data_IF_039861442500
#
_entry.id   IF_039861442500
#
_cell.length_a   1.000
_cell.length_b   1.000
_cell.length_c   1.000
_cell.angle_alpha   90.00
_cell.angle_beta   90.00
_cell.angle_gamma   90.00
#
_symmetry.space_group_name_H-M   'P 1'
#
loop_
_entity.id
_entity.type
_entity.pdbx_description
1 polymer ?
#
# COMPACT_ATOMS: atom_id res chain seq x y z
N UNK A 1 45.16 36.47 -22.94
CA UNK A 1 44.77 36.56 -22.02
C UNK A 1 43.58 36.91 -21.79
N UNK A 2 43.24 36.72 -20.62
CA UNK A 2 41.72 36.45 -19.92
C UNK A 2 40.45 36.28 -20.89
N UNK A 3 39.57 35.22 -20.93
CA UNK A 3 38.81 34.57 -19.68
C UNK A 3 37.61 35.40 -18.97
N UNK A 4 36.62 35.23 -20.04
CA UNK A 4 35.55 35.85 -19.27
C UNK A 4 34.58 34.61 -19.30
N UNK A 5 34.46 34.13 -18.04
CA UNK A 5 33.19 32.69 -17.72
C UNK A 5 32.25 33.57 -16.80
N UNK A 6 31.18 33.70 -17.52
CA UNK A 6 29.78 33.79 -16.37
C UNK A 6 28.54 33.26 -16.77
N UNK A 7 27.72 32.96 -15.79
CA UNK A 7 27.10 30.89 -15.92
C UNK A 7 25.63 31.38 -15.71
N UNK A 8 25.84 29.61 -16.12
CA UNK A 8 24.19 29.16 -16.07
C UNK A 8 23.43 29.44 -15.60
N UNK A 9 21.59 29.39 -16.63
CA UNK A 9 20.92 29.41 -16.00
C UNK A 9 20.42 27.83 -16.25
N UNK A 10 20.85 27.17 -14.91
CA UNK A 10 20.26 25.77 -15.05
C UNK A 10 18.96 26.39 -14.88
N UNK A 11 17.83 25.04 -15.78
CA UNK A 11 16.21 24.99 -15.57
C UNK A 11 16.08 24.18 -14.70
N UNK A 12 15.89 24.89 -13.22
CA UNK A 12 15.19 24.14 -12.39
C UNK A 12 13.96 24.34 -12.56
N UNK A 13 13.31 23.17 -13.28
CA UNK A 13 12.00 23.31 -13.22
C UNK A 13 11.97 22.65 -11.62
N UNK A 14 11.43 23.10 -10.43
CA UNK A 14 10.92 22.59 -9.34
C UNK A 14 10.10 21.79 -9.72
N UNK A 15 10.21 20.24 -9.94
CA UNK A 15 9.26 19.06 -10.28
C UNK A 15 8.93 18.62 -8.60
N UNK A 16 7.66 19.62 -8.63
CA UNK A 16 6.96 19.12 -7.15
C UNK A 16 7.02 17.54 -7.17
N UNK A 17 7.62 16.91 -6.27
CA UNK A 17 7.71 15.45 -6.06
C UNK A 17 6.34 15.24 -5.43
N UNK A 18 5.51 14.42 -6.09
CA UNK A 18 4.14 14.26 -5.71
C UNK A 18 4.44 13.21 -4.73
N UNK A 19 4.41 13.15 -3.31
CA UNK A 19 4.40 12.57 -2.37
C UNK A 19 3.28 11.76 -2.59
N UNK A 20 3.88 10.32 -3.20
CA UNK A 20 3.10 9.27 -3.07
C UNK A 20 2.39 8.68 -1.91
N UNK A 21 1.18 9.03 -2.04
CA UNK A 21 -0.21 8.00 -1.07
C UNK A 21 0.33 8.29 0.61
N UNK A 22 1.24 9.13 0.87
CA UNK A 22 1.10 9.59 2.58
C UNK A 22 -0.35 10.26 3.13
N UNK A 23 -0.69 9.18 3.94
CA UNK A 23 -1.79 9.35 4.51
C UNK A 23 -1.50 10.77 5.46
N UNK A 24 -2.07 11.85 5.05
CA UNK A 24 -2.25 12.99 6.21
C UNK A 24 -2.61 12.99 6.82
N UNK A 25 -1.95 13.22 7.94
CA UNK A 25 -2.78 13.13 9.93
C UNK A 25 -3.81 14.91 9.73
N UNK A 26 -4.63 14.48 10.00
CA UNK A 26 -5.33 15.59 9.78
C UNK A 26 -6.53 15.41 11.14
N UNK A 27 -6.67 16.77 12.47
CA UNK A 27 -7.42 16.40 13.09
C UNK A 27 -8.85 16.08 13.14
N UNK A 28 -9.81 15.83 12.13
CA UNK A 28 -11.20 15.34 12.61
C UNK A 28 -11.30 14.47 11.19
N UNK A 29 -11.30 13.04 11.83
CA UNK A 29 -11.67 11.84 10.74
C UNK A 29 -13.01 11.69 10.84
N UNK A 30 -14.42 11.62 9.69
CA UNK A 30 -15.32 11.18 9.57
C UNK A 30 -14.95 9.42 10.10
N UNK A 31 -16.69 8.72 10.63
CA UNK A 31 -16.24 7.63 10.85
C UNK A 31 -16.02 6.67 9.24
N UNK A 32 -16.66 7.44 8.57
CA UNK A 32 -16.66 6.65 7.21
C UNK A 32 -15.34 6.55 6.58
N UNK A 33 -14.53 7.88 7.04
CA UNK A 33 -12.68 7.58 6.30
C UNK A 33 -12.31 6.88 7.59
N UNK A 34 -12.20 6.80 8.79
CA UNK A 34 -11.94 5.93 9.38
C UNK A 34 -12.29 4.43 9.48
N UNK A 35 -13.67 3.99 8.72
CA UNK A 35 -14.31 2.82 8.38
C UNK A 35 -13.35 2.39 7.44
N UNK A 36 -13.07 3.45 5.81
CA UNK A 36 -12.20 2.76 4.79
C UNK A 36 -10.42 3.03 5.22
N UNK A 37 -10.21 3.63 6.13
CA UNK A 37 -8.72 3.71 6.54
C UNK A 37 -8.53 2.18 7.11
N UNK A 38 -9.82 1.84 8.26
CA UNK A 38 -9.17 0.67 8.93
C UNK A 38 -9.07 -0.55 8.41
N UNK A 39 -10.26 -1.05 7.22
CA UNK A 39 -10.43 -1.65 6.10
C UNK A 39 -8.94 -2.09 5.79
N UNK A 40 -8.18 -1.17 5.63
CA UNK A 40 -6.98 -1.55 4.31
C UNK A 40 -5.80 -2.40 5.66
N UNK A 41 -5.70 -2.38 7.02
CA UNK A 41 -4.80 -2.89 7.14
C UNK A 41 -5.40 -4.36 8.03
N UNK A 42 -4.66 -5.32 8.41
CA UNK A 42 -5.00 -6.52 9.39
C UNK A 42 -5.07 -6.06 10.75
N UNK A 43 -6.03 -6.81 11.50
CA UNK A 43 -6.24 -6.34 13.28
C UNK A 43 -5.12 -6.60 13.83
N UNK A 44 -4.76 -7.93 13.50
CA UNK A 44 -3.12 -8.63 14.56
C UNK A 44 -2.29 -7.92 14.47
N UNK A 45 -2.05 -7.24 13.09
CA UNK A 45 -1.16 -6.53 12.76
C UNK A 45 -1.01 -5.08 13.34
N UNK A 46 -2.22 -4.10 13.27
CA UNK A 46 -2.19 -2.79 13.98
C UNK A 46 -2.07 -3.51 15.44
N UNK A 47 -2.66 -4.14 15.67
CA UNK A 47 -2.37 -4.47 17.21
C UNK A 47 -1.26 -4.84 17.67
N UNK A 48 -0.76 -5.16 17.10
CA UNK A 48 1.06 -5.64 17.49
C UNK A 48 2.13 -4.57 17.38
N UNK A 49 1.89 -3.74 16.38
CA UNK A 49 2.48 -2.15 16.44
C UNK A 49 2.00 -1.38 17.58
N UNK A 50 0.76 -1.78 17.60
CA UNK A 50 0.09 -0.23 18.84
C UNK A 50 1.06 -0.37 19.90
N UNK A 51 1.41 -2.12 20.16
CA UNK A 51 1.81 -2.42 21.55
C UNK A 51 3.20 -2.74 21.22
N UNK A 52 4.07 -2.30 20.04
CA UNK A 52 5.40 -1.82 20.33
C UNK A 52 5.60 -0.80 20.13
N UNK A 53 5.02 -0.01 19.60
CA UNK A 53 5.11 0.89 19.73
C UNK A 53 4.86 2.01 21.65
N UNK A 54 3.93 1.00 22.26
CA UNK A 54 4.02 1.39 23.83
C UNK A 54 5.34 0.87 24.18
N UNK A 55 5.38 -0.33 24.00
CA UNK A 55 6.79 -0.70 24.45
C UNK A 55 8.31 0.20 24.13
N UNK A 56 8.44 1.32 23.11
CA UNK A 56 9.27 1.85 22.58
C UNK A 56 9.10 3.08 23.50
N UNK A 57 8.31 3.33 24.14
CA UNK A 57 7.69 4.65 24.60
C UNK A 57 7.81 4.59 26.12
N UNK A 58 8.21 2.83 26.90
CA UNK A 58 8.29 3.03 28.09
C UNK A 58 9.56 2.80 28.00
N UNK A 59 10.53 2.31 27.04
CA UNK A 59 11.82 2.27 27.34
C UNK A 59 12.96 3.23 26.53
N UNK A 60 11.96 4.54 26.28
CA UNK A 60 12.55 5.82 25.47
C UNK A 60 11.89 6.83 26.12
N UNK A 61 12.66 7.31 27.36
CA UNK A 61 11.65 8.63 28.15
C UNK A 61 11.88 9.96 27.57
N UNK A 62 12.86 10.13 26.70
CA UNK A 62 12.97 11.39 26.02
C UNK A 62 11.83 11.29 24.92
N UNK A 63 11.37 10.14 24.00
CA UNK A 63 10.53 10.14 23.20
C UNK A 63 8.94 10.26 23.92
N UNK A 64 9.14 9.73 25.50
CA UNK A 64 7.98 10.11 26.34
C UNK A 64 7.51 11.54 26.42
N UNK A 65 8.56 11.91 26.69
CA UNK A 65 8.32 13.53 27.34
C UNK A 65 8.02 14.44 26.28
N UNK A 66 7.98 14.05 24.70
CA UNK A 66 7.62 14.61 23.87
C UNK A 66 6.22 14.33 23.41
N UNK A 67 5.82 12.77 23.53
CA UNK A 67 4.68 12.67 23.42
C UNK A 67 3.59 12.79 24.60
N UNK A 68 2.91 13.80 24.56
CA UNK A 68 1.51 14.02 25.43
C UNK A 68 1.38 13.09 26.49
N UNK A 69 0.83 12.28 27.65
CA UNK A 69 0.46 11.40 28.11
C UNK A 69 -1.15 10.98 27.99
N UNK A 70 -1.91 12.19 27.68
CA UNK A 70 -3.19 11.60 26.34
C UNK A 70 -2.86 11.27 25.46
N UNK A 71 -1.82 11.15 24.72
CA UNK A 71 -1.77 10.58 23.21
C UNK A 71 -1.33 9.14 23.89
N UNK A 72 -0.54 8.70 24.50
CA UNK A 72 -0.10 7.64 25.19
C UNK A 72 -0.84 6.60 25.54
N UNK A 73 -2.35 7.05 26.69
CA UNK A 73 -3.28 6.68 26.91
C UNK A 73 -4.44 6.66 25.80
N UNK A 74 -4.72 7.50 25.08
CA UNK A 74 -5.71 7.03 23.58
C UNK A 74 -4.84 5.80 23.02
N UNK A 75 -3.78 5.71 22.88
CA UNK A 75 -3.45 4.37 22.25
C UNK A 75 -3.63 3.53 22.87
N UNK A 76 -3.15 3.34 24.02
CA UNK A 76 -3.75 2.08 25.31
C UNK A 76 -4.83 1.86 24.91
N UNK A 77 -5.70 2.59 25.17
CA UNK A 77 -7.17 2.56 25.21
C UNK A 77 -7.84 1.71 23.93
N UNK A 78 -7.14 2.62 22.68
CA UNK A 78 -7.49 1.99 21.52
C UNK A 78 -7.17 0.55 20.95
N UNK A 79 -5.66 0.03 21.31
CA UNK A 79 -5.51 -1.17 21.65
C UNK A 79 -5.75 -2.18 22.21
N UNK A 80 -6.41 -1.66 23.25
CA UNK A 80 -7.42 -2.79 24.04
C UNK A 80 -8.55 -2.76 23.59
N UNK A 81 -9.50 -1.40 22.73
CA UNK A 81 -10.83 -2.08 22.38
C UNK A 81 -10.53 -2.91 21.26
N UNK A 82 -9.47 -2.80 20.22
CA UNK A 82 -9.66 -3.37 19.04
C UNK A 82 -8.65 -4.89 19.49
N UNK A 83 -8.02 -5.40 20.40
CA UNK A 83 -7.97 -6.59 20.87
C UNK A 83 -9.13 -7.25 21.42
N UNK A 84 -9.91 -6.48 22.34
CA UNK A 84 -11.25 -7.44 22.29
C UNK A 84 -12.51 -7.25 21.40
N UNK A 85 -12.27 -6.71 20.39
CA UNK A 85 -12.77 -6.58 18.88
C UNK A 85 -12.35 -8.06 18.58
N UNK A 86 -10.73 -8.23 18.14
CA UNK A 86 -10.52 -9.41 17.34
C UNK A 86 -10.89 -10.68 18.09
N UNK A 87 -10.96 -10.64 19.50
CA UNK A 87 -11.55 -11.80 20.21
C UNK A 87 -12.77 -12.09 20.36
N UNK A 88 -13.88 -11.01 19.44
CA UNK A 88 -15.15 -11.61 18.82
C UNK A 88 -14.67 -12.28 17.56
N UNK A 89 -15.10 -13.68 17.54
CA UNK A 89 -14.97 -14.68 16.57
C UNK A 89 -15.70 -14.94 15.26
N UNK A 90 -16.53 -13.77 15.29
CA UNK A 90 -17.84 -13.73 14.18
C UNK A 90 -17.21 -12.47 13.38
N UNK A 91 -16.18 -11.12 14.20
CA UNK A 91 -15.86 -10.65 13.58
C UNK A 91 -14.77 -10.72 12.42
N UNK A 92 -13.95 -11.38 13.13
CA UNK A 92 -12.70 -12.33 12.43
C UNK A 92 -13.14 -12.97 11.30
N UNK A 93 -14.39 -13.96 11.12
CA UNK A 93 -14.58 -14.57 10.26
C UNK A 93 -14.82 -13.84 9.06
N UNK A 94 -15.63 -13.01 9.67
CA UNK A 94 -15.91 -11.66 8.46
C UNK A 94 -15.37 -10.89 7.81
N UNK A 95 -14.22 -10.40 8.76
CA UNK A 95 -12.77 -9.54 8.24
C UNK A 95 -11.76 -10.90 7.56
N UNK A 96 -11.54 -12.11 7.63
CA UNK A 96 -11.34 -12.85 6.75
C UNK A 96 -12.01 -13.27 5.50
N UNK A 97 -13.42 -13.39 5.49
CA UNK A 97 -14.28 -13.49 3.80
C UNK A 97 -13.60 -12.30 2.92
N UNK A 98 -14.08 -11.08 4.01
CA UNK A 98 -13.75 -9.94 2.76
C UNK A 98 -12.77 -9.71 2.49
N UNK A 99 -11.29 -9.92 2.92
CA UNK A 99 -10.24 -9.77 2.29
C UNK A 99 -10.34 -10.72 1.61
N UNK A 100 -10.85 -12.10 1.25
CA UNK A 100 -9.52 -13.15 0.49
C UNK A 100 -10.24 -12.97 -1.24
N UNK A 101 -11.97 -12.82 -1.39
CA UNK A 101 -12.28 -13.81 -2.53
C UNK A 101 -11.75 -12.40 -3.93
N UNK A 102 -12.95 -11.33 -3.99
CA UNK A 102 -12.28 -10.45 -5.23
C UNK A 102 -11.72 -9.61 -5.18
N UNK A 103 -10.81 -8.98 -4.25
CA UNK A 103 -9.97 -7.75 -4.54
C UNK A 103 -8.46 -8.38 -4.64
N UNK A 104 -8.60 -9.91 -3.64
CA UNK A 104 -7.23 -10.68 -3.63
C UNK A 104 -6.83 -11.15 -4.86
N UNK A 105 -8.20 -12.30 -5.28
CA UNK A 105 -7.95 -12.52 -6.71
C UNK A 105 -7.78 -11.48 -7.92
N UNK A 106 -8.53 -10.35 -7.96
CA UNK A 106 -8.25 -9.65 -9.11
C UNK A 106 -7.04 -8.85 -9.25
N UNK A 107 -6.19 -8.55 -7.62
CA UNK A 107 -5.20 -8.05 -7.60
C UNK A 107 -4.00 -8.79 -8.27
N UNK A 108 -3.84 -10.28 -7.94
CA UNK A 108 -3.21 -11.34 -8.21
C UNK A 108 -3.40 -11.86 -9.88
N UNK A 109 -4.47 -11.48 -9.66
CA UNK A 109 -5.20 -11.85 -11.43
C UNK A 109 -4.20 -10.54 -12.93
N UNK A 110 -4.38 -9.53 -11.88
CA UNK A 110 -3.56 -8.57 -12.76
C UNK A 110 -2.11 -8.49 -12.79
N UNK A 111 -1.60 -8.67 -11.79
CA UNK A 111 -0.28 -9.16 -11.62
C UNK A 111 0.50 -10.25 -12.48
N UNK A 112 -0.72 -11.24 -12.30
CA UNK A 112 0.09 -12.31 -13.71
C UNK A 112 -0.42 -12.19 -14.05
N UNK A 113 -1.23 -11.58 -14.99
CA UNK A 113 -1.91 -11.25 -16.67
C UNK A 113 -0.66 -9.88 -16.65
N UNK A 114 -0.04 -9.60 -16.26
CA UNK A 114 0.78 -8.23 -16.70
C UNK A 114 2.36 -9.30 -16.57
N UNK A 115 2.50 -10.03 -15.86
CA UNK A 115 3.87 -10.99 -15.73
C UNK A 115 4.16 -11.60 -17.36
N UNK A 116 3.03 -12.55 -17.35
CA UNK A 116 2.66 -12.98 -18.82
C UNK A 116 3.03 -12.51 -20.05
N UNK A 117 1.88 -10.49 -20.12
CA UNK A 117 2.21 -10.03 -21.43
C UNK A 117 3.56 -8.99 -21.20
N UNK A 118 4.19 -8.92 -20.34
CA UNK A 118 5.75 -8.49 -20.89
C UNK A 118 6.25 -9.62 -21.11
N UNK A 119 6.18 -10.92 -20.72
CA UNK A 119 6.99 -12.11 -21.18
C UNK A 119 6.87 -12.37 -22.68
N UNK A 120 5.82 -12.35 -22.95
CA UNK A 120 5.01 -12.59 -24.57
C UNK A 120 5.95 -11.12 -25.45
N UNK A 121 5.81 -10.23 -25.09
CA UNK A 121 6.43 -8.96 -25.82
C UNK A 121 7.74 -8.91 -25.71
N UNK A 122 8.01 -9.30 -24.59
CA UNK A 122 10.02 -9.07 -24.66
C UNK A 122 9.96 -10.67 -25.47
N UNK A 123 9.15 -11.67 -25.64
CA UNK A 123 9.48 -12.85 -26.84
C UNK A 123 9.40 -12.21 -28.38
N UNK A 124 8.64 -11.35 -28.26
CA UNK A 124 8.33 -10.60 -29.34
C UNK A 124 9.72 -10.12 -29.96
N UNK A 125 10.05 -9.32 -28.96
CA UNK A 125 11.30 -8.33 -28.87
C UNK A 125 12.72 -8.60 -29.58
N UNK A 126 12.71 -10.04 -28.80
CA UNK A 126 13.95 -10.92 -28.89
C UNK A 126 13.67 -11.80 -30.37
N UNK A 127 12.44 -12.08 -30.91
CA UNK A 127 11.98 -12.17 -32.16
C UNK A 127 12.26 -11.16 -33.47
N UNK A 128 12.79 -10.06 -33.20
CA UNK A 128 12.99 -8.86 -34.12
C UNK A 128 11.38 -8.35 -34.20
N UNK A 129 10.55 -8.61 -33.73
CA UNK A 129 9.04 -7.93 -33.80
C UNK A 129 9.38 -6.40 -33.98
N UNK A 130 9.01 -5.52 -34.05
CA UNK A 130 8.91 -4.06 -33.82
C UNK A 130 7.48 -3.72 -32.54
N UNK A 131 8.08 -3.90 -31.50
CA UNK A 131 7.13 -3.30 -30.51
C UNK A 131 7.38 -2.40 -29.75
N UNK A 132 6.42 -1.07 -29.76
CA UNK A 132 6.21 0.04 -28.95
C UNK A 132 7.26 0.33 -27.74
N UNK A 133 7.86 0.78 -27.47
CA UNK A 133 8.94 0.95 -26.57
C UNK A 133 7.94 1.04 -25.19
N UNK A 134 7.14 1.78 -25.32
CA UNK A 134 6.03 1.50 -24.08
C UNK A 134 5.48 0.38 -23.55
N UNK A 135 5.47 -0.77 -24.68
CA UNK A 135 5.52 -1.66 -24.47
C UNK A 135 6.90 -2.73 -23.55
N UNK A 136 7.96 -2.43 -24.13
CA UNK A 136 9.12 -3.23 -23.90
C UNK A 136 9.93 -2.19 -22.43
N UNK A 137 9.60 -1.09 -21.83
CA UNK A 137 9.96 -0.41 -20.79
C UNK A 137 9.38 -0.87 -19.42
N UNK A 138 8.15 -1.08 -19.55
CA UNK A 138 7.16 -0.96 -18.50
C UNK A 138 7.87 -1.76 -17.08
N UNK A 139 8.87 -0.82 -16.18
CA UNK A 139 8.65 -1.21 -15.07
C UNK A 139 7.21 -0.99 -13.93
N UNK A 140 7.41 -1.77 -12.69
CA UNK A 140 6.18 -1.65 -11.72
C UNK A 140 5.73 -0.10 -11.61
N UNK A 141 5.40 0.67 -11.63
CA UNK A 141 4.72 1.77 -10.45
C UNK A 141 4.28 1.35 -9.29
N UNK A 142 4.84 0.69 -8.48
CA UNK A 142 4.04 -0.04 -7.32
C UNK A 142 2.95 0.81 -6.74
N UNK A 143 2.23 -0.31 -5.83
CA UNK A 143 1.56 0.05 -4.48
C UNK A 143 -0.19 0.40 -4.89
N UNK A 144 -0.50 0.76 -5.88
CA UNK A 144 -1.68 1.18 -5.90
C UNK A 144 -2.72 0.64 -6.53
N UNK A 145 -4.11 -0.10 -6.30
CA UNK A 145 -5.02 -0.77 -7.12
C UNK A 145 -5.31 0.33 -8.09
N UNK A 146 -5.14 1.45 -7.52
CA UNK A 146 -5.65 2.51 -9.45
C UNK A 146 -4.60 2.56 -10.03
N UNK A 147 -3.16 2.74 -9.58
CA UNK A 147 -2.20 2.66 -10.64
C UNK A 147 -1.37 1.46 -11.08
N UNK A 148 -2.19 0.55 -10.51
CA UNK A 148 -2.16 -0.99 -11.33
C UNK A 148 -3.19 -1.26 -12.34
N UNK A 149 -4.44 -0.80 -12.09
CA UNK A 149 -5.51 -0.76 -13.14
C UNK A 149 -5.25 0.27 -14.34
N UNK A 150 -4.73 1.32 -14.15
CA UNK A 150 -4.70 2.31 -15.29
C UNK A 150 -3.45 1.60 -15.84
N UNK A 151 -2.95 0.73 -15.38
CA UNK A 151 -1.61 0.33 -16.20
C UNK A 151 -1.58 -0.83 -16.91
N UNK A 152 -2.68 -1.50 -16.22
CA UNK A 152 -3.20 -3.34 -17.20
C UNK A 152 -3.83 -2.29 -18.19
N UNK A 153 -4.86 -1.33 -18.35
CA UNK A 153 -6.02 -1.08 -19.26
C UNK A 153 -4.98 -0.28 -19.92
N UNK A 154 -3.98 0.43 -19.61
CA UNK A 154 -2.81 0.72 -20.76
C UNK A 154 -2.31 0.02 -21.68
N UNK A 155 -1.79 -0.50 -20.81
CA UNK A 155 -0.76 -2.02 -21.40
C UNK A 155 -1.78 -2.94 -22.26
N UNK A 156 -3.12 -3.07 -21.91
CA UNK A 156 -4.49 -3.94 -22.67
C UNK A 156 -4.22 -2.92 -23.96
N UNK A 157 -4.49 -1.44 -24.39
CA UNK A 157 -5.19 -0.81 -24.71
C UNK A 157 -3.73 -0.94 -26.20
N UNK A 158 -2.60 -0.48 -25.51
CA UNK A 158 -1.37 -0.67 -26.52
C UNK A 158 -1.34 -1.88 -27.23
N UNK A 159 -1.01 -2.60 -26.33
CA UNK A 159 -1.08 -4.69 -26.87
C UNK A 159 -2.27 -4.69 -28.09
N UNK A 160 -3.73 -4.16 -28.06
CA UNK A 160 -4.79 -4.34 -28.84
C UNK A 160 -4.44 -3.82 -30.28
N UNK A 161 -3.76 -2.45 -29.82
CA UNK A 161 -3.18 -1.85 -31.53
C UNK A 161 -2.18 -2.78 -32.37
N UNK A 162 -1.45 -2.91 -31.66
CA UNK A 162 -0.64 -4.20 -32.43
C UNK A 162 -0.78 -5.60 -32.43
N UNK A 163 -1.62 -6.08 -31.95
CA UNK A 163 -2.51 -7.01 -31.78
C UNK A 163 -1.91 -8.57 -33.06
N UNK A 164 -2.27 -7.65 -34.34
CA UNK A 164 -1.73 -8.53 -35.67
C UNK A 164 -0.22 -8.72 -35.37
N UNK A 165 0.19 -8.00 -34.88
CA UNK A 165 2.18 -7.93 -34.65
C UNK A 165 2.88 -9.45 -33.59
N UNK A 166 1.23 -9.14 -32.72
CA UNK A 166 1.94 -9.63 -31.32
C UNK A 166 1.56 -11.30 -31.18
N UNK A 167 0.24 -11.23 -31.56
CA UNK A 167 -0.38 -13.10 -32.01
C UNK A 167 0.81 -14.05 -32.37
N UNK A 168 1.77 -13.71 -33.21
CA UNK A 168 3.04 -14.39 -32.75
C UNK A 168 3.26 -15.16 -31.82
N UNK A 169 3.30 -13.70 -30.86
CA UNK A 169 4.01 -14.52 -29.25
C UNK A 169 3.01 -14.75 -28.33
N UNK A 170 1.44 -15.54 -29.19
CA UNK A 170 0.59 -15.83 -28.09
C UNK A 170 -0.20 -14.64 -27.82
N UNK A 171 -0.06 -13.40 -27.82
CA UNK A 171 -0.63 -12.24 -27.27
C UNK A 171 -2.19 -12.68 -28.12
N UNK A 172 -2.95 -12.69 -27.55
CA UNK A 172 -4.41 -12.98 -28.26
C UNK A 172 -5.94 -11.85 -27.78
N UNK A 173 -6.32 -11.79 -28.51
CA UNK A 173 -7.84 -10.80 -27.74
C UNK A 173 -8.53 -11.58 -26.26
N UNK A 174 -8.35 -12.99 -26.05
CA UNK A 174 -9.07 -13.39 -24.97
C UNK A 174 -8.04 -12.31 -23.83
N UNK A 175 -6.30 -12.79 -24.14
CA UNK A 175 -5.67 -12.35 -22.73
C UNK A 175 -5.58 -10.99 -22.54
N UNK A 176 -6.03 -10.28 -23.75
CA UNK A 176 -5.66 -8.70 -24.04
C UNK A 176 -7.59 -8.65 -23.16
N UNK A 177 -8.88 -9.29 -22.97
CA UNK A 177 -9.85 -9.22 -22.57
C UNK A 177 -9.95 -9.38 -20.97
N UNK A 178 -8.86 -10.41 -20.90
CA UNK A 178 -8.75 -10.63 -19.26
C UNK A 178 -7.96 -9.57 -18.64
N UNK A 179 -7.17 -8.84 -19.05
CA UNK A 179 -6.49 -7.63 -18.50
C UNK A 179 -7.68 -6.79 -18.38
N UNK A 180 -8.35 -5.99 -19.76
CA UNK A 180 -9.10 -5.18 -19.57
C UNK A 180 -10.19 -5.48 -18.37
N UNK A 181 -10.85 -7.03 -18.13
CA UNK A 181 -11.49 -7.35 -16.84
C UNK A 181 -10.94 -6.88 -16.09
N UNK A 182 -9.89 -7.57 -15.30
CA UNK A 182 -9.08 -6.97 -14.42
C UNK A 182 -9.02 -5.56 -13.96
N UNK A 183 -8.86 -4.99 -14.72
CA UNK A 183 -8.43 -3.36 -14.51
C UNK A 183 -9.69 -2.70 -14.23
N UNK A 184 -10.92 -3.02 -14.82
CA UNK A 184 -12.59 -2.82 -14.56
C UNK A 184 -13.08 -3.59 -13.11
N UNK A 185 -12.30 -4.35 -12.97
CA UNK A 185 -12.55 -4.79 -11.37
C UNK A 185 -12.03 -3.81 -10.79
N UNK A 186 -10.69 -3.56 -10.79
CA UNK A 186 -9.74 -2.54 -9.88
C UNK A 186 -10.25 -1.34 -9.82
N UNK A 187 -10.65 -0.80 -10.62
CA UNK A 187 -11.52 0.37 -10.73
C UNK A 187 -12.51 0.64 -10.18
N UNK A 188 -13.38 -0.45 -10.36
CA UNK A 188 -14.64 -0.72 -9.97
C UNK A 188 -15.37 -1.06 -8.18
N UNK A 189 -13.72 -1.01 -8.02
CA UNK A 189 -13.45 -1.25 -6.52
C UNK A 189 -13.85 0.98 -6.46
N UNK A 190 -15.03 1.34 -7.15
CA UNK A 190 -15.67 2.65 -6.60
C UNK A 190 -15.32 3.14 -5.00
N UNK A 191 -15.01 4.08 -4.53
CA UNK A 191 -14.98 4.22 -2.89
C UNK A 191 -16.25 4.42 -2.45
N UNK A 192 -17.82 4.66 -3.44
CA UNK A 192 -18.94 4.39 -3.10
C UNK A 192 -18.91 3.40 -3.10
N UNK A 193 -18.99 2.42 -3.99
CA UNK A 193 -19.39 1.25 -3.44
C UNK A 193 -18.90 0.23 -2.25
N UNK A 194 -17.46 0.59 -2.01
CA UNK A 194 -16.90 -0.31 -1.20
C UNK A 194 -17.20 0.70 0.19
N UNK A 195 -17.86 2.28 0.03
CA UNK A 195 -18.09 2.49 1.41
C UNK A 195 -19.63 2.35 1.89
N UNK A 196 -20.38 1.63 0.72
CA UNK A 196 -21.75 1.47 0.78
C UNK A 196 -21.56 -0.25 1.22
N UNK A 197 -20.42 -0.93 0.56
CA UNK A 197 -20.24 -2.58 1.60
C UNK A 197 -19.86 -2.00 2.49
N UNK A 198 -18.65 -1.76 2.75
CA UNK A 198 -18.80 -1.26 4.59
C UNK A 198 -19.47 -1.05 5.61
N UNK A 199 -20.27 -0.37 5.33
CA UNK A 199 -21.39 0.16 5.79
C UNK A 199 -22.38 -1.06 6.15
N UNK A 200 -22.88 -1.50 4.93
CA UNK A 200 -23.66 -3.04 5.24
C UNK A 200 -23.05 -3.77 6.03
N UNK A 201 -21.68 -4.40 6.49
CA UNK A 201 -21.15 -5.05 7.39
C UNK A 201 -21.64 -4.69 8.93
N UNK A 202 -21.72 -5.88 9.75
CA UNK A 202 -22.00 -5.79 11.04
C UNK A 202 -21.36 -5.20 12.04
N UNK A 203 -22.51 -4.02 12.77
CA UNK A 203 -21.96 -2.51 13.75
C UNK A 203 -20.52 -3.29 14.00
N UNK A 204 -20.85 -4.04 14.50
CA UNK A 204 -18.78 -4.75 15.54
C UNK A 204 -17.96 -4.88 14.89
N UNK A 205 -18.20 -5.58 13.17
CA UNK A 205 -17.25 -4.84 12.00
C UNK A 205 -16.65 -3.90 11.87
N UNK A 206 -17.47 -3.26 11.95
CA UNK A 206 -17.34 -1.35 11.42
C UNK A 206 -16.60 -1.25 12.42
N UNK A 207 -16.72 -1.19 13.91
CA UNK A 207 -16.33 -0.95 15.20
C UNK A 207 -14.65 -1.34 15.10
N UNK A 208 -14.47 -2.59 15.17
CA UNK A 208 -13.29 -2.88 14.89
C UNK A 208 -12.47 -2.50 13.67
N UNK A 209 -13.07 -1.90 12.35
CA UNK A 209 -12.07 -1.18 11.10
C UNK A 209 -11.99 0.37 11.75
N UNK A 210 -12.78 0.77 12.49
CA UNK A 210 -12.57 2.16 13.15
C UNK A 210 -11.94 2.06 14.68
N UNK A 211 -11.57 1.38 14.94
CA UNK A 211 -10.61 0.97 15.62
C UNK A 211 -8.94 0.89 14.93
N UNK A 212 -9.14 -0.21 14.29
CA UNK A 212 -7.86 -0.50 13.66
C UNK A 212 -7.64 1.27 13.14
N UNK A 213 -8.26 1.51 12.47
CA UNK A 213 -7.46 2.99 11.87
C UNK A 213 -7.24 3.67 13.10
N UNK A 214 -7.76 3.90 14.20
CA UNK A 214 -7.46 4.71 15.43
C UNK A 214 -5.95 4.44 15.71
N UNK A 215 -6.08 2.96 16.13
CA UNK A 215 -4.64 2.60 16.11
C UNK A 215 -3.33 3.12 15.29
N UNK A 216 -3.92 2.97 14.39
CA UNK A 216 -2.51 3.10 13.25
C UNK A 216 -2.29 4.90 13.31
N UNK A 217 -3.47 5.86 13.27
CA UNK A 217 -3.23 6.89 13.69
C UNK A 217 -2.55 7.45 14.60
N UNK A 218 -2.72 7.00 15.50
CA UNK A 218 -1.41 7.18 16.69
C UNK A 218 -1.05 6.96 17.14
N UNK A 219 -0.56 5.24 16.59
CA UNK A 219 0.86 5.04 16.33
C UNK A 219 1.65 5.83 15.05
N UNK A 220 1.38 6.37 13.85
CA UNK A 220 1.80 7.62 13.49
C UNK A 220 2.32 8.94 13.77
N UNK A 221 1.24 9.41 14.31
CA UNK A 221 1.51 10.46 15.28
C UNK A 221 2.46 10.57 16.47
N UNK A 222 2.61 9.17 17.22
CA UNK A 222 3.73 9.39 17.94
C UNK A 222 5.01 8.72 18.03
N UNK A 223 5.06 7.87 16.63
CA UNK A 223 6.31 8.10 15.98
C UNK A 223 7.03 9.19 14.88
N UNK A 224 6.11 10.13 14.45
CA UNK A 224 6.45 10.89 13.87
C UNK A 224 7.13 12.21 15.11
N UNK A 225 6.47 12.23 16.13
CA UNK A 225 6.95 13.19 17.12
C UNK A 225 7.91 12.59 18.07
N UNK A 226 8.81 10.88 18.51
CA UNK A 226 9.22 10.62 19.08
C UNK A 226 10.84 10.46 17.55
N UNK A 227 10.73 10.27 16.57
CA UNK A 227 11.58 11.04 15.18
C UNK A 227 12.19 12.03 15.56
N UNK A 228 11.09 13.36 16.18
CA UNK A 228 11.84 14.13 15.98
C UNK A 228 12.80 14.35 17.00
N UNK A 229 12.82 13.80 17.95
CA UNK A 229 13.86 13.77 19.20
C UNK A 229 14.87 12.75 18.84
N UNK A 230 15.14 11.98 17.78
CA UNK A 230 16.48 11.26 17.17
C UNK A 230 16.77 11.97 15.88
N UNK A 231 17.37 13.24 15.87
CA UNK A 231 17.01 13.21 13.98
C UNK A 231 18.25 12.90 13.60
N UNK A 232 19.48 12.97 14.38
CA UNK A 232 20.65 11.82 13.72
C UNK A 232 20.97 10.61 13.89
N UNK A 233 20.19 10.03 14.52
CA UNK A 233 20.88 8.49 15.58
C UNK A 233 20.16 7.33 14.65
N UNK A 234 20.95 6.10 14.66
CA UNK A 234 20.27 4.92 14.14
C UNK A 234 18.78 4.44 15.07
N UNK A 235 18.54 5.51 16.19
CA UNK A 235 17.62 5.11 17.08
C UNK A 235 16.23 5.50 16.27
N UNK A 236 16.42 6.78 15.40
CA UNK A 236 15.03 6.73 14.66
C UNK A 236 14.62 5.59 13.78
N UNK A 237 15.26 4.99 13.57
CA UNK A 237 14.97 3.57 12.41
C UNK A 237 13.84 2.66 13.33
N UNK A 238 14.10 2.51 14.66
CA UNK A 238 12.89 2.02 15.29
C UNK A 238 12.49 2.25 15.52
N UNK A 239 11.57 3.86 15.45
CA UNK A 239 10.29 4.32 15.40
C UNK A 239 9.39 4.53 14.21
N UNK A 240 10.94 3.91 12.79
CA UNK A 240 10.32 4.15 11.61
C UNK A 240 9.51 2.61 11.09
N UNK A 241 8.25 2.34 11.84
CA UNK A 241 7.79 1.35 11.37
C UNK A 241 6.75 1.33 10.30
N UNK A 242 7.23 0.39 9.15
CA UNK A 242 6.80 0.57 8.12
C UNK A 242 6.22 -0.24 7.58
N UNK A 243 4.93 0.24 8.46
CA UNK A 243 3.45 -0.70 8.62
C UNK A 243 2.94 -0.77 7.08
N UNK A 244 2.85 -0.42 6.61
CA UNK A 244 2.32 0.07 4.85
C UNK A 244 3.14 -1.28 3.92
N UNK A 245 3.97 -1.85 4.19
CA UNK A 245 5.07 -2.38 2.88
C UNK A 245 5.26 -3.49 3.28
N UNK A 246 5.57 -3.98 4.54
CA UNK A 246 5.76 -6.09 4.64
C UNK A 246 5.34 -6.42 5.03
N UNK A 247 4.15 -6.99 3.89
CA UNK A 247 3.92 -8.55 3.51
C UNK A 247 5.32 -9.31 4.25
N UNK A 248 4.88 -9.98 4.90
CA UNK A 248 5.78 -11.36 4.76
C UNK A 248 6.56 -12.01 4.42
N UNK A 249 8.19 -10.96 4.29
CA UNK A 249 9.18 -11.02 4.04
C UNK A 249 10.35 -11.62 5.00
N UNK A 250 9.90 -12.15 5.90
CA UNK A 250 11.04 -12.07 7.50
C UNK A 250 10.95 -13.58 8.03
N UNK A 251 9.37 -13.95 8.10
CA UNK A 251 8.91 -14.88 9.05
C UNK A 251 9.50 -16.46 7.96
N UNK A 252 10.30 -16.80 7.36
CA UNK A 252 10.65 -17.68 6.47
C UNK A 252 12.43 -17.57 6.49
N UNK A 253 12.96 -17.07 7.14
CA UNK A 253 14.12 -16.96 6.16
C UNK A 253 15.30 -17.08 7.32
N UNK A 254 15.05 -17.21 8.60
CA UNK A 254 16.26 -17.45 9.51
C UNK A 254 15.74 -18.74 10.37
N UNK A 255 15.49 -20.02 10.14
CA UNK A 255 15.81 -21.35 10.84
C UNK A 255 16.65 -21.90 9.43
N UNK A 256 17.49 -21.91 9.34
CA UNK A 256 18.04 -23.07 8.42
C UNK A 256 19.59 -22.32 8.86
N UNK A 257 20.40 -23.83 9.69
CA UNK A 257 22.01 -23.61 9.83
C UNK A 257 22.69 -22.96 10.67
N UNK A 258 23.23 -23.82 11.72
CA UNK A 258 24.69 -23.60 12.70
C UNK A 258 24.05 -24.02 13.85
N UNK A 259 24.33 -25.21 14.77
CA UNK A 259 25.40 -26.04 14.21
C UNK A 259 24.66 -27.95 14.35
#
# INVERSE_FOLDING_TARGET
MTRDWIPGRRLMAKKAKKTKGKVKLKRDWTPDELLLLGARFRANNVKAQGSHTLRLLAEDPDAAAIVKPDKIEALKSSVAKLEKAITDRDAMAVEAKEKTIAQGEALEKAKIWRRVLVKRVQAALVAGIDVPEDLGRMQARGGDFKALARDVRRLASVARKHLGKLAENEVTEELLKEGETSAVVLESADLEQDMARLRALPKKVREMYMEKARVYLHVKGINLLAQSVHPEDGEAGEWNLDLLYRDARREGATTTTTT
#
